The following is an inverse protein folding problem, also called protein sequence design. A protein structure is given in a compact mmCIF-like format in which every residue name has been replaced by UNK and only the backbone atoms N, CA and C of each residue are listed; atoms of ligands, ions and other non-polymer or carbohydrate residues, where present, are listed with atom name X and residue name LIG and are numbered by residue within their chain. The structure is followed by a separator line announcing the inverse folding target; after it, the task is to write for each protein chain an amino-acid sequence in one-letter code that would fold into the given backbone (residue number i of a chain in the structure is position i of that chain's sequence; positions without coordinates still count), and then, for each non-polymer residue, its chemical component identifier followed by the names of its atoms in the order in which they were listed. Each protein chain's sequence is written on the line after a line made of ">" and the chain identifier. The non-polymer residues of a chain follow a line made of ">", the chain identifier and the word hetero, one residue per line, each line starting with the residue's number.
data_IF_841475556784
#
_entry.id   IF_841475556784
#
_cell.length_a   1.000
_cell.length_b   1.000
_cell.length_c   1.000
_cell.angle_alpha   90.00
_cell.angle_beta   90.00
_cell.angle_gamma   90.00
#
_symmetry.space_group_name_H-M   'P 1'
#
loop_
_entity.id
_entity.type
_entity.pdbx_description
1 polymer ?
#
# COMPACT_ATOMS: atom_id res chain seq x y z
N UNK A 1 15.77 44.20 36.47
CA UNK A 1 15.59 43.16 35.21
C UNK A 1 14.79 41.93 35.02
N UNK A 2 13.86 41.70 34.47
CA UNK A 2 12.44 40.68 35.02
C UNK A 2 12.91 39.26 34.01
N UNK A 3 13.12 38.24 35.38
CA UNK A 3 13.23 37.13 34.38
C UNK A 3 11.41 36.44 34.29
N UNK A 4 11.21 36.32 33.00
CA UNK A 4 10.35 35.36 32.47
C UNK A 4 10.18 34.20 32.78
N UNK A 5 9.39 32.95 33.78
CA UNK A 5 9.25 31.99 33.67
C UNK A 5 7.84 31.59 33.29
N UNK A 6 8.00 31.11 31.80
CA UNK A 6 6.16 30.75 31.56
C UNK A 6 6.88 28.66 31.88
N UNK A 7 5.69 28.44 32.81
CA UNK A 7 5.57 26.82 33.27
C UNK A 7 4.60 26.65 32.24
N UNK A 8 5.06 25.15 32.30
CA UNK A 8 4.22 24.16 31.73
C UNK A 8 2.47 24.21 32.78
N UNK A 9 1.91 24.29 31.52
CA UNK A 9 0.35 23.81 31.96
C UNK A 9 -0.13 21.98 31.57
N UNK A 10 -0.33 20.90 32.21
CA UNK A 10 -0.78 19.82 31.30
C UNK A 10 -2.43 19.86 32.07
N UNK A 11 -2.89 18.63 31.91
CA UNK A 11 -4.13 18.24 31.55
C UNK A 11 -5.68 18.07 31.39
N UNK A 12 -5.56 17.40 30.59
CA UNK A 12 -7.20 16.63 30.57
C UNK A 12 -7.37 15.43 29.87
N UNK A 13 -6.96 14.27 29.64
CA UNK A 13 -7.57 13.39 30.99
C UNK A 13 -9.57 13.16 30.76
N UNK A 14 -9.92 12.57 30.00
CA UNK A 14 -10.77 11.28 30.01
C UNK A 14 -12.52 11.89 29.61
N UNK A 15 -13.49 10.69 28.81
CA UNK A 15 -14.21 9.89 29.02
C UNK A 15 -14.87 9.48 27.54
N UNK A 16 -14.70 8.25 27.25
CA UNK A 16 -15.76 7.91 27.49
C UNK A 16 -17.32 7.52 26.76
N UNK A 17 -17.71 6.85 25.81
CA UNK A 17 -19.03 7.04 25.78
C UNK A 17 -18.96 5.59 24.96
N UNK A 18 -19.55 4.91 25.77
CA UNK A 18 -20.10 3.51 25.50
C UNK A 18 -21.47 3.10 24.17
N UNK A 19 -21.73 2.94 23.26
CA UNK A 19 -22.91 2.52 22.47
C UNK A 19 -22.68 1.32 21.74
N UNK A 20 -23.01 0.26 22.28
CA UNK A 20 -23.37 -1.07 22.13
C UNK A 20 -24.77 -1.37 21.46
N UNK A 21 -25.55 -0.95 20.55
CA UNK A 21 -26.58 -1.28 19.87
C UNK A 21 -26.63 -2.49 18.55
N UNK A 22 -26.36 -3.94 19.51
CA UNK A 22 -26.99 -5.33 18.61
C UNK A 22 -28.17 -4.96 18.73
N UNK A 23 -28.67 -5.08 17.18
CA UNK A 23 -30.28 -5.32 16.80
C UNK A 23 -30.14 -6.92 16.99
N UNK A 24 -30.92 -7.03 17.74
CA UNK A 24 -31.57 -8.57 18.00
C UNK A 24 -32.84 -8.59 16.93
N UNK A 25 -32.59 -9.72 15.60
CA UNK A 25 -33.52 -9.72 15.20
C UNK A 25 -34.95 -11.18 15.76
N UNK A 26 -36.08 -10.53 15.91
CA UNK A 26 -37.02 -12.04 16.34
C UNK A 26 -37.30 -12.91 15.09
N UNK A 27 -37.30 -14.24 15.66
CA UNK A 27 -37.68 -15.02 15.16
C UNK A 27 -38.90 -15.07 13.88
N UNK A 28 -39.12 -15.59 12.95
CA UNK A 28 -40.02 -17.02 12.46
C UNK A 28 -41.50 -16.41 12.49
N UNK A 29 -42.00 -16.53 11.48
CA UNK A 29 -43.59 -16.85 10.93
C UNK A 29 -43.75 -17.71 10.40
N UNK A 30 -43.96 -18.71 10.32
CA UNK A 30 -44.39 -19.86 9.23
C UNK A 30 -46.16 -19.62 8.96
N UNK A 31 -46.32 -19.70 7.68
CA UNK A 31 -47.38 -19.59 6.90
C UNK A 31 -47.54 -20.64 5.72
N UNK A 32 -47.78 -22.49 6.10
CA UNK A 32 -47.73 -23.28 4.98
C UNK A 32 -49.16 -22.60 4.09
N UNK A 33 -48.70 -22.57 2.92
CA UNK A 33 -49.30 -22.47 1.49
C UNK A 33 -48.84 -23.95 0.80
N UNK A 34 -49.97 -24.61 1.14
CA UNK A 34 -49.93 -26.27 0.22
C UNK A 34 -50.35 -25.82 -0.99
N UNK A 35 -50.10 -25.79 -2.15
CA UNK A 35 -50.79 -25.85 -3.21
C UNK A 35 -49.95 -26.42 -4.60
N UNK A 36 -50.07 -28.16 -4.92
CA UNK A 36 -49.94 -28.65 -6.26
C UNK A 36 -49.04 -28.05 -7.43
N UNK A 37 -48.71 -28.16 -8.75
CA UNK A 37 -48.70 -29.83 -8.85
C UNK A 37 -47.30 -29.52 -10.10
N UNK A 38 -46.46 -31.02 -10.67
CA UNK A 38 -45.62 -30.92 -11.28
C UNK A 38 -45.48 -30.07 -13.30
N UNK A 39 -44.52 -29.44 -13.23
CA UNK A 39 -43.92 -29.39 -14.72
C UNK A 39 -42.56 -29.94 -14.40
N UNK A 40 -42.59 -31.33 -14.80
CA UNK A 40 -41.14 -31.79 -15.54
C UNK A 40 -40.88 -31.09 -16.49
N UNK A 41 -40.40 -29.60 -16.34
CA UNK A 41 -39.77 -29.35 -17.55
C UNK A 41 -38.37 -29.83 -17.44
N UNK A 42 -37.72 -30.71 -18.44
CA UNK A 42 -36.41 -31.06 -18.73
C UNK A 42 -35.19 -30.12 -18.67
N UNK A 43 -34.57 -30.56 -17.19
CA UNK A 43 -33.76 -30.05 -16.94
C UNK A 43 -32.47 -30.94 -17.89
N UNK A 44 -32.20 -29.21 -19.14
CA UNK A 44 -30.98 -29.39 -19.58
C UNK A 44 -30.02 -29.49 -18.88
N UNK A 45 -29.13 -29.98 -18.87
CA UNK A 45 -27.27 -29.15 -18.16
C UNK A 45 -26.92 -28.28 -18.63
N UNK A 46 -27.18 -27.23 -17.87
CA UNK A 46 -26.88 -25.77 -17.95
C UNK A 46 -25.22 -25.88 -18.94
N UNK A 47 -25.20 -25.46 -20.10
CA UNK A 47 -23.85 -25.45 -20.70
C UNK A 47 -22.77 -24.40 -20.07
N UNK A 48 -21.65 -25.15 -19.49
CA UNK A 48 -20.84 -24.33 -18.82
C UNK A 48 -20.69 -22.72 -19.93
N UNK A 49 -20.76 -21.70 -19.02
CA UNK A 49 -20.50 -20.54 -19.47
C UNK A 49 -19.09 -19.89 -18.92
N UNK A 50 -18.23 -20.46 -19.62
CA UNK A 50 -16.66 -20.30 -19.15
C UNK A 50 -15.64 -19.76 -20.42
N UNK A 51 -15.76 -19.73 -21.74
CA UNK A 51 -14.60 -19.62 -22.46
C UNK A 51 -14.75 -17.97 -22.96
N UNK A 52 -15.56 -17.45 -23.00
CA UNK A 52 -16.11 -16.33 -23.40
C UNK A 52 -15.19 -15.02 -22.28
N UNK A 53 -15.85 -15.16 -21.18
CA UNK A 53 -15.19 -14.42 -20.36
C UNK A 53 -13.90 -14.87 -19.89
N UNK A 54 -13.48 -15.67 -19.62
CA UNK A 54 -11.77 -15.60 -19.57
C UNK A 54 -10.85 -15.34 -20.86
N UNK A 55 -11.29 -15.36 -21.69
CA UNK A 55 -10.46 -15.22 -22.74
C UNK A 55 -10.60 -13.18 -22.42
N UNK A 56 -11.80 -12.48 -22.57
CA UNK A 56 -12.07 -11.32 -22.00
C UNK A 56 -10.86 -10.89 -20.85
N UNK A 57 -10.98 -11.72 -20.00
CA UNK A 57 -10.07 -11.35 -18.59
C UNK A 57 -8.64 -11.16 -18.96
N UNK A 58 -8.35 -12.23 -19.81
CA UNK A 58 -6.78 -12.20 -20.27
C UNK A 58 -6.72 -10.80 -21.30
N UNK A 59 -7.37 -10.73 -22.15
CA UNK A 59 -7.14 -9.26 -22.99
C UNK A 59 -7.49 -8.04 -22.29
N UNK A 60 -7.89 -7.85 -21.19
CA UNK A 60 -8.02 -6.73 -20.62
C UNK A 60 -6.59 -6.81 -19.21
N UNK A 61 -6.58 -8.05 -18.78
CA UNK A 61 -5.00 -8.34 -18.11
C UNK A 61 -3.86 -7.70 -18.90
N UNK A 62 -3.66 -8.24 -20.25
CA UNK A 62 -2.58 -7.77 -21.13
C UNK A 62 -2.80 -6.28 -21.76
N UNK A 63 -3.96 -5.68 -21.57
CA UNK A 63 -3.97 -4.28 -21.66
C UNK A 63 -3.44 -3.04 -20.44
N UNK A 64 -3.90 -3.73 -19.03
CA UNK A 64 -3.32 -3.47 -18.44
C UNK A 64 -2.25 -2.99 -17.88
N UNK A 65 -1.37 -4.41 -18.25
CA UNK A 65 0.07 -4.66 -18.64
C UNK A 65 0.66 -4.00 -19.33
N UNK A 66 0.15 -4.06 -20.68
CA UNK A 66 0.93 -2.90 -21.65
C UNK A 66 1.47 -1.13 -21.13
N UNK A 67 -0.07 -0.75 -20.36
CA UNK A 67 0.26 0.41 -19.64
C UNK A 67 1.06 0.70 -18.85
N UNK A 68 1.54 -0.43 -18.29
CA UNK A 68 2.72 -0.69 -17.30
C UNK A 68 1.99 -0.66 -15.64
N UNK A 69 0.72 -0.79 -15.78
CA UNK A 69 -0.32 -1.18 -14.92
C UNK A 69 -0.45 -2.71 -14.24
N UNK A 70 0.75 -3.31 -14.01
CA UNK A 70 1.29 -4.95 -13.54
C UNK A 70 0.15 -4.84 -12.33
N UNK A 71 0.36 -4.09 -11.11
CA UNK A 71 -0.88 -4.61 -10.01
C UNK A 71 -2.27 -4.80 -10.46
N UNK A 72 -2.57 -4.04 -11.28
CA UNK A 72 -4.27 -4.15 -12.09
C UNK A 72 -4.25 -5.52 -12.73
N UNK A 73 -3.15 -5.45 -13.59
CA UNK A 73 -2.97 -6.69 -14.50
C UNK A 73 -3.11 -8.19 -13.69
N UNK A 74 -2.43 -7.97 -12.87
CA UNK A 74 -2.25 -9.42 -12.02
C UNK A 74 -3.85 -9.57 -10.83
N UNK A 75 -4.40 -8.66 -10.46
CA UNK A 75 -5.88 -8.70 -9.87
C UNK A 75 -6.84 -9.21 -10.63
N UNK A 76 -6.56 -8.98 -12.27
CA UNK A 76 -7.64 -9.15 -13.55
C UNK A 76 -7.06 -10.68 -13.78
N UNK A 77 -6.23 -11.28 -13.52
CA UNK A 77 -6.13 -12.47 -13.84
C UNK A 77 -6.12 -13.46 -12.71
N UNK A 78 -6.09 -13.20 -11.62
CA UNK A 78 -6.70 -13.28 -10.47
C UNK A 78 -8.33 -14.02 -10.02
N UNK A 79 -8.63 -13.92 -11.06
CA UNK A 79 -10.14 -13.84 -11.72
C UNK A 79 -10.61 -14.55 -12.45
N UNK A 80 -9.41 -15.27 -13.36
CA UNK A 80 -9.33 -16.32 -14.05
C UNK A 80 -9.19 -17.72 -13.49
N UNK A 81 -10.40 -18.67 -13.77
CA UNK A 81 -10.56 -20.08 -13.32
C UNK A 81 -9.91 -20.46 -14.46
N UNK A 82 -8.23 -21.39 -14.04
CA UNK A 82 -8.12 -22.10 -15.41
C UNK A 82 -8.73 -23.27 -15.83
N UNK A 83 -8.85 -24.23 -17.05
CA UNK A 83 -9.58 -24.62 -17.39
C UNK A 83 -8.81 -26.25 -16.78
N UNK A 84 -7.92 -25.83 -16.96
CA UNK A 84 -6.49 -27.21 -16.87
C UNK A 84 -5.19 -26.83 -15.78
N UNK A 85 -4.18 -27.58 -15.26
CA UNK A 85 -3.45 -27.46 -15.10
C UNK A 85 -1.96 -26.85 -15.94
N UNK A 86 -1.91 -27.45 -17.33
CA UNK A 86 -1.20 -25.96 -18.30
C UNK A 86 -1.48 -24.57 -18.49
N UNK A 87 -2.76 -24.39 -18.36
CA UNK A 87 -3.47 -22.88 -18.23
C UNK A 87 -2.73 -22.40 -16.57
N UNK A 88 -3.56 -23.23 -15.59
CA UNK A 88 -2.60 -22.54 -14.29
C UNK A 88 -1.51 -22.31 -13.94
N UNK A 89 -0.87 -23.30 -14.77
CA UNK A 89 1.16 -22.75 -15.30
C UNK A 89 1.14 -21.41 -15.75
N UNK A 90 0.43 -21.36 -16.57
CA UNK A 90 0.78 -20.67 -17.51
C UNK A 90 0.24 -19.33 -17.21
N UNK A 91 -0.41 -18.91 -16.06
CA UNK A 91 -1.59 -18.02 -15.27
C UNK A 91 -0.46 -17.54 -14.37
N UNK A 92 0.13 -18.58 -13.85
CA UNK A 92 0.97 -18.30 -12.45
C UNK A 92 2.76 -17.88 -13.47
N UNK A 93 3.00 -18.05 -14.21
CA UNK A 93 4.26 -17.53 -14.94
C UNK A 93 3.81 -16.37 -15.22
N UNK A 94 2.78 -15.93 -15.99
CA UNK A 94 2.20 -14.77 -16.30
C UNK A 94 2.26 -13.42 -14.99
N UNK A 95 1.65 -13.55 -14.00
CA UNK A 95 1.59 -13.34 -12.66
C UNK A 95 3.13 -13.07 -12.03
N UNK A 96 3.76 -14.27 -11.85
CA UNK A 96 5.09 -14.10 -11.72
C UNK A 96 6.24 -12.75 -12.49
N UNK A 97 6.13 -12.44 -13.51
CA UNK A 97 6.44 -11.56 -14.70
C UNK A 97 5.91 -10.44 -13.99
N UNK A 98 4.72 -10.54 -14.07
CA UNK A 98 4.47 -9.09 -13.29
C UNK A 98 4.44 -8.77 -12.12
N UNK A 99 4.74 -9.18 -11.48
CA UNK A 99 5.20 -9.42 -9.84
C UNK A 99 6.46 -8.72 -9.66
N UNK A 100 7.57 -9.17 -10.89
CA UNK A 100 8.50 -8.35 -10.79
C UNK A 100 8.56 -6.74 -11.10
N UNK A 101 8.08 -7.02 -12.40
CA UNK A 101 7.59 -5.64 -13.03
C UNK A 101 7.40 -4.49 -11.70
N UNK A 102 5.98 -4.90 -11.24
CA UNK A 102 5.56 -4.33 -10.05
C UNK A 102 6.64 -3.84 -8.78
N UNK A 103 8.02 -5.03 -8.70
CA UNK A 103 9.07 -4.94 -7.50
C UNK A 103 9.92 -3.67 -8.33
N UNK A 104 10.11 -3.64 -9.54
CA UNK A 104 11.38 -2.99 -10.41
C UNK A 104 10.32 -1.33 -10.21
N UNK A 105 9.09 -0.88 -10.09
CA UNK A 105 8.53 0.03 -10.37
C UNK A 105 8.34 0.84 -8.80
N UNK A 106 8.31 -0.30 -7.71
CA UNK A 106 8.57 -0.02 -6.28
C UNK A 106 10.30 0.68 -5.80
N UNK A 107 11.27 -0.06 -6.58
CA UNK A 107 12.05 0.60 -6.62
C UNK A 107 12.80 1.56 -7.18
N UNK A 108 12.32 1.65 -8.17
CA UNK A 108 12.82 2.87 -8.56
C UNK A 108 11.75 3.93 -8.19
N UNK A 109 10.92 3.85 -7.67
CA UNK A 109 9.65 4.81 -6.51
C UNK A 109 10.66 5.42 -5.74
N UNK A 110 11.69 4.11 -4.65
CA UNK A 110 12.15 4.38 -3.69
C UNK A 110 13.68 5.20 -3.71
N UNK A 111 14.34 4.73 -5.11
CA UNK A 111 15.05 5.47 -5.38
C UNK A 111 15.34 7.26 -6.31
N UNK A 112 13.94 7.53 -6.22
CA UNK A 112 13.61 9.10 -6.54
C UNK A 112 13.20 9.38 -5.41
N UNK A 113 13.12 8.70 -4.07
CA UNK A 113 12.78 9.32 -2.94
C UNK A 113 11.12 9.10 -2.58
N UNK A 114 10.42 8.38 -3.19
CA UNK A 114 9.34 8.35 -2.75
C UNK A 114 9.03 7.19 -2.04
N UNK A 115 9.81 7.25 -0.68
CA UNK A 115 9.58 5.73 -0.19
C UNK A 115 8.01 5.15 0.31
N UNK A 116 7.20 5.83 0.50
CA UNK A 116 6.06 5.77 0.86
C UNK A 116 5.21 5.23 -0.73
N UNK A 117 5.02 5.51 -1.72
CA UNK A 117 5.11 5.55 -2.56
C UNK A 117 5.44 3.79 -3.10
N UNK A 118 7.03 3.73 -2.83
CA UNK A 118 7.33 2.54 -3.18
C UNK A 118 6.24 1.30 -2.05
N UNK A 119 6.55 1.62 -1.08
CA UNK A 119 6.15 0.84 0.00
C UNK A 119 4.95 0.26 -0.54
N UNK A 120 3.90 1.17 -0.57
CA UNK A 120 2.55 0.75 -1.28
C UNK A 120 2.10 0.08 -2.11
N UNK A 121 3.12 0.47 -3.12
CA UNK A 121 2.95 -0.58 -4.33
C UNK A 121 3.65 -1.86 -4.34
N UNK A 122 4.61 -2.15 -3.39
CA UNK A 122 5.09 -3.38 -2.95
C UNK A 122 4.25 -3.99 -2.29
N UNK A 123 3.77 -3.83 -1.40
CA UNK A 123 2.67 -4.21 -0.84
C UNK A 123 1.61 -4.95 -1.49
N UNK A 124 1.34 -4.59 -3.21
CA UNK A 124 0.49 -5.55 -3.85
C UNK A 124 0.66 -6.76 -4.01
N UNK A 125 2.22 -6.81 -4.03
CA UNK A 125 2.79 -7.86 -4.73
C UNK A 125 2.68 -8.85 -4.32
N UNK A 126 1.62 -10.11 -5.13
CA UNK A 126 1.25 -11.61 -4.38
C UNK A 126 2.21 -12.01 -3.53
N UNK A 127 1.65 -12.71 -2.82
CA UNK A 127 2.02 -13.55 -1.50
C UNK A 127 3.32 -14.72 -1.94
N UNK A 128 2.72 -15.00 -3.11
CA UNK A 128 3.36 -16.40 -3.36
C UNK A 128 4.26 -16.55 -4.52
N UNK A 129 4.86 -15.20 -4.69
CA UNK A 129 5.95 -14.74 -6.05
C UNK A 129 7.34 -14.75 -5.06
N UNK A 130 8.40 -15.31 -6.38
CA UNK A 130 9.93 -14.70 -5.71
C UNK A 130 9.69 -12.92 -5.56
N UNK A 131 9.12 -11.88 -6.08
CA UNK A 131 8.76 -10.62 -5.94
C UNK A 131 9.02 -10.09 -4.86
N UNK A 132 7.48 -11.24 -4.46
CA UNK A 132 7.22 -10.58 -2.76
C UNK A 132 8.55 -11.20 -1.77
N UNK A 133 9.23 -12.31 -2.02
CA UNK A 133 10.19 -12.65 -1.40
C UNK A 133 11.67 -11.70 -1.24
N UNK A 134 11.85 -10.88 -2.78
CA UNK A 134 12.73 -9.54 -2.55
C UNK A 134 12.22 -8.90 -1.69
N UNK A 135 10.90 -8.12 -2.00
CA UNK A 135 10.30 -6.76 -1.29
C UNK A 135 10.60 -7.53 0.29
N UNK A 136 10.17 -8.57 0.99
CA UNK A 136 10.15 -8.93 2.42
C UNK A 136 11.95 -8.71 2.45
N UNK A 137 12.68 -8.40 2.16
CA UNK A 137 13.99 -8.49 2.21
C UNK A 137 14.59 -6.66 2.60
N UNK A 138 13.81 -6.18 1.74
CA UNK A 138 13.96 -4.91 1.96
C UNK A 138 13.30 -3.82 2.80
N UNK A 139 11.39 -4.67 3.16
CA UNK A 139 10.54 -3.64 3.86
C UNK A 139 10.91 -3.43 5.51
N UNK A 140 11.54 -3.50 5.81
CA UNK A 140 12.02 -3.44 7.32
C UNK A 140 12.57 -2.13 6.57
N UNK A 141 14.05 -1.90 6.22
CA UNK A 141 14.99 -0.75 5.86
C UNK A 141 14.01 0.18 5.34
N UNK A 142 12.69 -0.05 4.26
CA UNK A 142 12.23 1.54 3.78
C UNK A 142 11.39 1.54 4.57
N UNK A 143 10.46 1.20 5.48
CA UNK A 143 9.71 1.22 6.70
C UNK A 143 10.68 2.37 7.14
N UNK A 144 11.77 1.52 8.17
CA UNK A 144 12.75 2.57 8.60
C UNK A 144 13.06 4.17 7.94
N UNK A 145 13.35 4.38 7.23
CA UNK A 145 13.62 5.15 6.39
C UNK A 145 12.96 6.20 5.63
N UNK A 146 11.12 5.36 5.60
CA UNK A 146 10.00 6.87 5.31
C UNK A 146 9.79 6.91 6.73
N UNK A 147 10.10 6.89 8.04
CA UNK A 147 9.79 7.31 9.40
C UNK A 147 11.13 8.33 9.27
N UNK A 148 11.75 8.10 9.00
CA UNK A 148 13.71 9.15 8.64
C UNK A 148 13.24 10.15 8.51
N UNK A 149 12.38 10.23 7.24
CA UNK A 149 11.93 11.58 6.24
C UNK A 149 11.22 12.04 6.65
N UNK A 150 9.87 11.25 7.13
CA UNK A 150 8.86 11.95 7.98
C UNK A 150 9.07 12.92 8.95
N UNK A 151 10.26 12.55 10.16
CA UNK A 151 10.40 12.83 10.91
C UNK A 151 11.69 13.84 10.50
N UNK A 152 12.41 14.39 9.62
CA UNK A 152 13.22 15.08 9.16
C UNK A 152 12.58 16.23 8.63
N UNK A 153 11.60 15.94 7.73
CA UNK A 153 10.76 17.09 7.28
C UNK A 153 10.05 17.66 8.55
N UNK A 154 9.28 16.96 9.93
CA UNK A 154 8.95 17.65 10.73
C UNK A 154 9.44 18.68 11.45
N UNK A 155 10.87 18.11 11.81
CA UNK A 155 11.74 18.87 12.25
C UNK A 155 12.45 19.89 11.67
N UNK A 156 12.19 20.06 10.53
CA UNK A 156 12.80 21.34 9.80
C UNK A 156 11.59 22.12 9.27
N UNK A 157 10.08 21.62 9.55
CA UNK A 157 9.12 22.76 9.65
C UNK A 157 8.88 23.30 11.04
N UNK A 158 9.47 23.04 12.47
CA UNK A 158 9.71 23.31 13.52
C UNK A 158 10.82 24.18 13.91
N UNK A 159 11.96 24.13 12.50
CA UNK A 159 13.09 24.99 12.42
C UNK A 159 14.47 24.43 12.87
N UNK A 160 13.95 23.24 13.51
CA UNK A 160 15.39 22.53 14.23
C UNK A 160 15.71 21.91 13.32
N UNK A 161 16.79 22.95 12.37
CA UNK A 161 17.53 22.46 11.19
C UNK A 161 18.74 21.14 11.92
N UNK A 162 19.14 21.24 13.21
CA UNK A 162 20.83 20.47 13.13
C UNK A 162 19.85 18.86 13.46
N UNK A 163 18.10 19.21 14.34
CA UNK A 163 18.01 17.43 14.55
C UNK A 163 17.48 17.12 13.00
N UNK A 164 16.94 17.91 12.17
CA UNK A 164 16.40 17.21 11.05
C UNK A 164 18.07 16.57 10.28
N UNK A 165 18.82 16.93 9.75
CA UNK A 165 19.85 16.76 9.38
C UNK A 165 20.97 15.54 9.87
N UNK A 166 20.54 15.49 11.08
CA UNK A 166 20.81 14.68 12.46
C UNK A 166 19.97 13.23 11.98
N UNK A 167 18.97 13.26 12.01
CA UNK A 167 17.43 12.65 11.61
C UNK A 167 18.06 12.13 9.93
N UNK A 168 18.62 13.02 8.89
CA UNK A 168 18.57 12.47 7.65
C UNK A 168 19.79 11.58 7.31
N UNK A 169 20.69 11.61 8.28
CA UNK A 169 22.24 10.87 8.27
C UNK A 169 22.36 9.22 8.95
N UNK A 170 20.35 9.05 9.67
CA UNK A 170 20.46 7.56 10.05
C UNK A 170 19.63 7.07 8.59
N UNK A 171 19.55 7.45 7.64
CA UNK A 171 19.60 6.68 6.33
C UNK A 171 21.28 6.29 5.87
N UNK A 172 21.25 4.87 6.04
CA UNK A 172 22.40 3.97 5.57
C UNK A 172 22.19 3.74 4.36
N UNK A 173 21.18 3.95 3.48
CA UNK A 173 20.75 3.46 1.50
C UNK A 173 21.30 4.74 1.32
N UNK A 174 22.90 3.97 0.19
CA UNK A 174 23.11 5.23 -0.77
C UNK A 174 22.14 5.69 -1.54
N UNK A 175 21.65 4.44 -1.92
CA UNK A 175 20.49 5.06 -3.24
C UNK A 175 19.65 6.10 -3.17
N UNK A 176 18.69 6.31 -1.76
CA UNK A 176 17.48 6.63 -1.39
C UNK A 176 18.53 8.23 -0.47
N UNK A 177 19.71 7.95 -0.13
CA UNK A 177 20.54 9.39 -0.14
C UNK A 177 20.68 9.98 -1.30
N UNK A 178 21.02 9.50 -2.04
CA UNK A 178 21.67 10.22 -3.59
C UNK A 178 19.91 10.78 -4.25
N UNK A 179 19.23 10.49 -3.88
CA UNK A 179 18.02 10.83 -4.42
C UNK A 179 17.53 12.42 -4.11
N UNK A 180 16.89 12.64 -5.06
CA UNK A 180 16.40 13.88 -5.38
C UNK A 180 15.77 14.75 -4.22
N UNK A 181 14.49 13.86 -3.99
CA UNK A 181 13.75 14.78 -2.47
C UNK A 181 14.82 14.43 -1.54
N UNK A 182 15.69 13.54 -1.10
CA UNK A 182 16.60 13.55 0.28
C UNK A 182 17.32 15.31 -0.14
N UNK A 183 18.32 15.53 -1.20
CA UNK A 183 18.81 16.63 -1.95
C UNK A 183 17.65 17.35 -1.87
N UNK A 184 17.12 17.80 -2.09
CA UNK A 184 16.04 18.87 -2.05
C UNK A 184 15.74 19.40 -0.36
N UNK A 185 15.46 18.43 0.36
CA UNK A 185 15.08 18.48 2.10
C UNK A 185 16.80 18.80 2.41
N UNK A 186 17.62 18.60 2.38
CA UNK A 186 19.22 18.76 2.46
C UNK A 186 19.48 20.30 2.52
N UNK A 187 19.20 20.41 1.13
CA UNK A 187 19.24 22.12 0.88
C UNK A 187 18.29 22.87 1.39
N UNK A 188 16.82 22.64 1.84
CA UNK A 188 15.85 23.57 2.04
C UNK A 188 16.38 23.85 3.58
N UNK A 189 16.93 22.98 4.62
CA UNK A 189 17.22 22.55 5.80
C UNK A 189 18.62 23.65 5.75
N UNK A 190 19.87 23.46 4.71
CA UNK A 190 21.07 24.18 5.29
C UNK A 190 20.57 26.04 5.26
N UNK A 191 19.49 26.03 3.51
CA UNK A 191 19.27 27.43 3.77
C UNK A 191 18.63 28.26 4.63
N UNK A 192 17.63 27.41 5.67
CA UNK A 192 16.28 28.26 6.55
C UNK A 192 17.52 28.25 7.88
N UNK A 193 18.81 26.90 8.04
CA UNK A 193 19.89 26.97 8.84
C UNK A 193 20.41 28.92 8.82
N UNK A 194 21.10 29.26 7.34
CA UNK A 194 21.88 30.47 7.54
C UNK A 194 20.96 31.06 7.35
N UNK A 195 19.69 31.37 7.12
CA UNK A 195 19.03 32.70 7.35
C UNK A 195 18.59 32.62 9.12
N UNK A 196 18.81 31.86 9.94
CA UNK A 196 19.04 31.87 11.76
C UNK A 196 19.79 31.47 12.21
N UNK A 197 21.15 32.67 12.11
CA UNK A 197 22.53 31.97 12.65
C UNK A 197 22.12 32.27 13.98
N UNK A 198 20.96 33.14 14.72
CA UNK A 198 20.59 33.36 16.34
C UNK A 198 20.02 31.75 17.10
N UNK A 199 19.92 31.14 16.82
CA UNK A 199 18.96 29.75 17.06
C UNK A 199 20.33 28.84 17.28
N UNK A 200 21.75 29.11 16.98
CA UNK A 200 23.08 28.18 17.31
C UNK A 200 23.36 28.53 18.37
N UNK A 201 22.90 29.64 19.63
CA UNK A 201 23.45 29.72 20.98
C UNK A 201 23.27 28.99 21.94
#
# INVERSE_FOLDING_TARGET
>A
MKRRIVSFLAIAVVSFIIGTAWKVYPSLTAAASIFSSPSVAQAQPTSAPTSSSAVDLVNQAQQLAKQGNFSAAIATVDKIQPANPEEAKTLLQVKQRWADEVFKQALNKYEQGDVNGAIDLAERIPANTPAQQQYAQVRKTWFKNSTVLELAEQFHQERRCTTALSTISLIQDPALLGSQRVQDLKQAINSMQAANPQAQS
#
